data_IF_961161241126
#
_entry.id   IF_961161241126
#
_cell.length_a   1.000
_cell.length_b   1.000
_cell.length_c   1.000
_cell.angle_alpha   90.00
_cell.angle_beta   90.00
_cell.angle_gamma   90.00
#
_symmetry.space_group_name_H-M   'P 1'
#
loop_
_entity.id
_entity.type
_entity.pdbx_description
1 polymer ?
#
# COMPACT_ATOMS: atom_id res chain seq x y z
N UNK A 1 -24.52 28.07 -14.17
CA UNK A 1 -23.76 26.44 -15.04
C UNK A 1 -24.44 25.88 -13.58
N UNK A 2 -25.15 24.78 -13.99
CA UNK A 2 -25.63 23.51 -13.22
C UNK A 2 -24.67 22.72 -13.02
N UNK A 3 -24.17 22.42 -11.63
CA UNK A 3 -23.29 21.74 -10.96
C UNK A 3 -23.59 20.39 -11.32
N UNK A 4 -22.72 19.03 -11.90
CA UNK A 4 -23.02 17.97 -12.44
C UNK A 4 -22.86 17.52 -10.64
N UNK A 5 -24.38 16.53 -10.63
CA UNK A 5 -24.15 16.05 -9.49
C UNK A 5 -22.84 15.28 -9.38
N UNK A 6 -22.20 15.00 -7.86
CA UNK A 6 -20.95 14.65 -7.45
C UNK A 6 -21.33 12.97 -7.41
N UNK A 7 -20.44 11.68 -8.23
CA UNK A 7 -20.53 10.57 -7.98
C UNK A 7 -20.44 10.20 -6.58
N UNK A 8 -20.32 8.95 -6.34
CA UNK A 8 -20.06 8.32 -5.27
C UNK A 8 -18.99 8.62 -4.44
N UNK A 9 -18.75 9.09 -3.27
CA UNK A 9 -17.53 8.82 -2.83
C UNK A 9 -17.15 7.93 -2.57
N UNK A 10 -15.77 7.92 -2.55
CA UNK A 10 -14.73 6.45 -2.13
C UNK A 10 -14.76 6.25 -1.00
N UNK A 11 -14.93 4.62 -0.65
CA UNK A 11 -15.20 4.34 0.79
C UNK A 11 -13.64 4.50 1.36
N UNK A 12 -12.57 5.21 0.46
CA UNK A 12 -11.27 5.27 1.53
C UNK A 12 -10.88 7.00 0.86
N UNK A 13 -11.15 7.54 1.55
CA UNK A 13 -10.47 8.82 1.39
C UNK A 13 -8.94 9.44 1.44
N UNK A 14 -8.71 10.62 0.85
CA UNK A 14 -7.19 10.63 0.89
C UNK A 14 -6.65 10.74 2.11
N UNK A 15 -7.20 11.05 3.44
CA UNK A 15 -6.13 11.33 4.87
C UNK A 15 -6.21 9.44 5.68
N UNK A 16 -7.30 8.46 5.19
CA UNK A 16 -7.22 7.34 5.34
C UNK A 16 -6.04 7.09 4.60
N UNK A 17 -6.29 7.21 3.16
CA UNK A 17 -4.82 6.76 2.02
C UNK A 17 -3.60 7.05 2.81
N UNK A 18 -3.33 8.26 2.98
CA UNK A 18 -1.86 8.63 3.47
C UNK A 18 -1.74 8.00 4.58
N UNK A 19 -2.46 7.64 5.59
CA UNK A 19 -2.53 6.41 7.16
C UNK A 19 -1.78 5.34 6.94
N UNK A 20 -2.62 5.18 5.33
CA UNK A 20 -2.10 3.60 4.99
C UNK A 20 -1.13 3.57 4.27
N UNK A 21 -0.47 4.48 3.57
CA UNK A 21 0.62 4.22 3.00
C UNK A 21 1.63 4.71 3.99
N UNK A 22 1.55 5.50 4.90
CA UNK A 22 2.66 5.76 6.25
C UNK A 22 3.42 4.42 6.80
N UNK A 23 1.70 4.05 6.87
CA UNK A 23 2.35 2.51 7.87
C UNK A 23 2.64 1.27 7.35
N UNK A 24 1.90 1.43 5.88
CA UNK A 24 3.01 0.30 4.84
C UNK A 24 4.52 0.55 4.45
N UNK A 25 4.58 1.99 4.36
CA UNK A 25 6.22 2.34 4.20
C UNK A 25 6.82 2.44 5.56
N UNK A 26 6.28 2.27 7.03
CA UNK A 26 7.25 2.58 8.02
C UNK A 26 7.97 1.35 8.59
N UNK A 27 8.18 0.04 8.24
CA UNK A 27 9.39 -0.31 8.21
C UNK A 27 9.32 -1.86 7.13
N UNK A 28 10.50 -2.70 6.82
CA UNK A 28 10.56 -3.41 6.11
C UNK A 28 9.40 -4.96 6.70
N UNK A 29 8.85 -4.91 7.57
CA UNK A 29 7.97 -5.85 8.28
C UNK A 29 6.49 -5.49 8.11
N UNK A 30 6.42 -3.89 7.58
CA UNK A 30 4.78 -3.74 7.33
C UNK A 30 4.92 -3.47 5.49
N UNK A 31 6.13 -3.47 4.98
CA UNK A 31 5.91 -3.30 3.42
C UNK A 31 5.88 -4.57 2.81
N UNK A 32 5.87 -5.82 3.99
CA UNK A 32 5.94 -7.23 3.22
C UNK A 32 4.14 -7.92 3.76
N UNK A 33 3.47 -6.70 4.83
CA UNK A 33 2.22 -7.64 5.46
C UNK A 33 1.53 -7.03 4.49
N UNK A 34 0.23 -8.07 4.38
CA UNK A 34 -0.49 -7.93 3.17
C UNK A 34 -1.67 -6.59 3.70
N UNK A 35 -1.99 -5.82 2.63
CA UNK A 35 -3.17 -4.91 2.99
C UNK A 35 -4.52 -4.61 3.72
N UNK A 36 -4.75 -5.79 3.65
CA UNK A 36 -5.62 -6.04 5.08
C UNK A 36 -5.49 -5.68 6.69
N UNK A 37 -4.09 -6.71 6.43
CA UNK A 37 -3.53 -6.53 7.80
C UNK A 37 -3.40 -4.92 8.23
N UNK A 38 -2.55 -4.17 7.27
CA UNK A 38 -2.46 -2.97 7.29
C UNK A 38 -3.61 -2.34 7.67
N UNK A 39 -4.60 -2.13 7.03
CA UNK A 39 -5.56 -1.52 6.97
C UNK A 39 -6.55 -2.00 8.08
N UNK A 40 -6.27 -3.00 8.68
CA UNK A 40 -7.00 -3.42 10.27
C UNK A 40 -5.87 -3.07 11.17
N UNK A 41 -4.77 -2.72 10.99
CA UNK A 41 -4.04 -1.91 12.24
C UNK A 41 -4.51 -0.42 12.41
N UNK A 42 -4.94 0.20 11.15
CA UNK A 42 -5.43 1.53 10.86
C UNK A 42 -6.89 1.73 11.24
N UNK A 43 -7.60 0.01 11.62
CA UNK A 43 -9.04 0.37 11.87
C UNK A 43 -9.83 0.63 10.92
N UNK A 44 -9.43 0.43 9.58
CA UNK A 44 -10.08 0.48 8.00
C UNK A 44 -10.76 -0.35 7.36
N UNK A 45 -12.09 -0.45 7.68
CA UNK A 45 -12.89 -1.95 7.16
C UNK A 45 -13.15 -1.21 6.02
N UNK A 46 -12.10 -1.87 4.81
CA UNK A 46 -12.56 -1.74 3.11
C UNK A 46 -12.30 -3.19 2.84
N UNK A 47 -12.89 -3.04 1.56
CA UNK A 47 -13.34 -4.06 0.61
C UNK A 47 -11.79 -4.51 -0.37
N UNK A 48 -11.32 -5.50 -0.03
CA UNK A 48 -9.64 -6.25 -1.13
C UNK A 48 -9.53 -5.31 -2.16
N UNK A 49 -10.45 -5.04 -3.11
CA UNK A 49 -10.47 -4.07 -4.33
C UNK A 49 -10.36 -3.06 -4.21
N UNK A 50 -10.89 -2.31 -2.90
CA UNK A 50 -10.81 -0.63 -2.57
C UNK A 50 -9.33 -0.53 -2.09
N UNK A 51 -8.90 -1.28 -1.48
CA UNK A 51 -7.46 -1.07 -0.29
C UNK A 51 -6.64 -1.52 -1.85
N UNK A 52 -6.25 -2.54 -2.45
CA UNK A 52 -5.81 -2.84 -4.38
C UNK A 52 -5.35 -1.58 -5.05
N UNK A 53 -6.65 -0.57 -5.56
CA UNK A 53 -7.02 0.39 -5.65
C UNK A 53 -5.86 1.73 -5.26
N UNK A 54 -6.34 1.66 -3.51
CA UNK A 54 -5.59 2.55 -3.07
C UNK A 54 -4.19 2.78 -3.34
N UNK A 55 -3.37 1.45 -3.04
CA UNK A 55 -2.36 0.73 -2.86
C UNK A 55 -1.68 1.11 -4.33
N UNK A 56 -2.15 0.72 -5.31
CA UNK A 56 -2.13 0.95 -6.19
C UNK A 56 -2.09 2.58 -7.33
N UNK A 57 -2.71 3.52 -6.31
CA UNK A 57 -3.04 5.59 -6.50
C UNK A 57 -1.41 5.27 -6.38
N UNK A 58 -0.44 5.13 -5.52
CA UNK A 58 0.61 5.71 -4.91
C UNK A 58 2.02 4.99 -5.40
N UNK A 59 1.26 3.82 -6.44
CA UNK A 59 2.59 2.80 -7.22
C UNK A 59 3.30 2.06 -6.00
N UNK A 60 2.76 1.65 -4.96
CA UNK A 60 3.45 1.14 -3.70
C UNK A 60 4.14 0.50 -4.05
N UNK A 61 4.37 -0.72 -4.96
CA UNK A 61 4.81 -1.93 -5.68
C UNK A 61 6.46 -1.28 -6.04
N UNK A 62 6.45 -0.13 -6.87
CA UNK A 62 7.08 0.51 -6.94
C UNK A 62 8.28 1.07 -6.16
N UNK A 63 7.62 1.68 -4.81
CA UNK A 63 8.39 2.23 -3.99
C UNK A 63 8.92 1.26 -2.96
N UNK A 64 8.20 0.19 -2.96
CA UNK A 64 8.95 -1.46 -2.35
C UNK A 64 9.79 -1.73 -3.03
N UNK A 65 9.51 -1.88 -4.13
CA UNK A 65 10.91 -2.37 -4.98
C UNK A 65 11.97 -1.47 -4.90
N UNK A 66 12.01 0.01 -4.92
CA UNK A 66 12.91 0.65 -5.02
C UNK A 66 13.52 0.70 -3.56
N UNK A 67 13.03 0.33 -2.24
CA UNK A 67 13.46 0.70 -1.64
C UNK A 67 14.33 -1.05 -0.69
N UNK A 68 14.19 -1.80 -1.88
CA UNK A 68 14.73 -3.17 -1.77
C UNK A 68 16.19 -2.88 -0.78
N UNK A 69 16.31 -2.94 -0.20
CA UNK A 69 18.03 -2.95 0.36
C UNK A 69 18.37 -4.04 -0.20
N UNK A 70 19.99 -3.75 -0.76
CA UNK A 70 20.64 -4.32 -1.65
C UNK A 70 20.74 -5.82 -1.08
N UNK A 71 20.86 -6.99 -2.30
CA UNK A 71 20.70 -8.40 -1.94
C UNK A 71 21.89 -8.81 -0.76
N UNK A 72 21.95 -9.14 0.15
CA UNK A 72 23.38 -9.55 0.84
C UNK A 72 23.96 -10.92 0.38
N UNK A 73 24.51 -11.32 0.89
CA UNK A 73 25.72 -12.35 -0.26
C UNK A 73 25.33 -13.63 -0.05
N UNK A 74 24.18 -13.66 1.32
CA UNK A 74 23.56 -14.95 1.18
C UNK A 74 22.37 -15.42 0.32
N UNK A 75 21.75 -14.74 -0.02
CA UNK A 75 21.00 -14.08 -1.42
C UNK A 75 21.37 -14.60 -2.55
N UNK A 76 22.74 -13.38 -2.30
CA UNK A 76 23.09 -13.78 -3.67
C UNK A 76 23.39 -15.26 -4.43
N UNK A 77 24.65 -16.09 -2.92
CA UNK A 77 24.59 -17.55 -3.80
C UNK A 77 23.12 -18.29 -3.47
N UNK A 78 21.96 -18.46 -2.86
CA UNK A 78 21.01 -18.92 -3.17
C UNK A 78 20.35 -18.41 -4.55
N UNK A 79 20.90 -17.58 -5.41
CA UNK A 79 20.34 -17.14 -6.85
C UNK A 79 21.20 -17.56 -7.55
N UNK A 80 22.46 -17.85 -7.42
CA UNK A 80 23.62 -18.48 -8.56
C UNK A 80 23.79 -20.01 -8.25
N UNK A 81 22.67 -20.66 -7.55
CA UNK A 81 22.77 -22.21 -7.34
C UNK A 81 21.32 -22.50 -7.93
#
# INVERSE_FOLDING_TARGET
>A
MPKKPVGRRPAITDDIWKRLIARATLDATHCQMPYKQIAQLEGVTAGRKALAAAFKKESYRRRVATSKLWLTEAQKQVRMA
#
